data_IF_611576694143
#
_entry.id   IF_611576694143
#
_cell.length_a   1.000
_cell.length_b   1.000
_cell.length_c   1.000
_cell.angle_alpha   90.00
_cell.angle_beta   90.00
_cell.angle_gamma   90.00
#
_symmetry.space_group_name_H-M   'P 1'
#
loop_
_entity.id
_entity.type
_entity.pdbx_description
1 polymer ?
#
# COMPACT_ATOMS: atom_id res chain seq x y z
N UNK A 1 -45.49 4.09 34.13
CA UNK A 1 -44.23 4.05 34.80
C UNK A 1 -43.09 3.05 34.46
N UNK A 2 -43.78 1.22 35.04
CA UNK A 2 -43.52 0.38 35.21
C UNK A 2 -43.16 0.35 33.39
N UNK A 3 -44.20 0.03 32.65
CA UNK A 3 -43.78 -0.39 31.29
C UNK A 3 -43.14 0.35 30.57
N UNK A 4 -42.64 1.64 30.79
CA UNK A 4 -41.59 2.50 30.15
C UNK A 4 -40.09 1.97 30.82
N UNK A 5 -39.96 1.73 31.99
CA UNK A 5 -38.61 0.62 32.25
C UNK A 5 -38.33 -0.42 31.68
N UNK A 6 -39.72 -0.99 31.27
CA UNK A 6 -39.18 -2.77 30.52
C UNK A 6 -38.94 -1.95 28.74
N UNK A 7 -39.45 -1.52 28.22
CA UNK A 7 -39.15 -0.62 27.11
C UNK A 7 -38.35 -0.01 26.51
N UNK A 8 -37.51 0.73 27.57
CA UNK A 8 -36.56 1.80 27.60
C UNK A 8 -34.98 0.77 27.19
N UNK A 9 -34.96 -0.59 27.96
CA UNK A 9 -33.63 -0.72 27.36
C UNK A 9 -33.75 -1.97 26.17
N UNK A 10 -35.08 -1.85 25.85
CA UNK A 10 -34.90 -2.97 24.68
C UNK A 10 -35.23 -1.97 23.41
N UNK A 11 -35.37 -0.89 23.65
CA UNK A 11 -35.49 0.27 22.48
C UNK A 11 -33.49 0.60 22.36
N UNK A 12 -32.97 0.89 23.66
CA UNK A 12 -31.50 1.08 23.23
C UNK A 12 -31.09 -0.60 22.63
N UNK A 13 -30.98 -1.33 23.02
CA UNK A 13 -30.92 -2.67 22.60
C UNK A 13 -31.32 -3.13 20.98
N UNK A 14 -32.29 -2.84 19.88
CA UNK A 14 -32.50 -2.55 19.03
C UNK A 14 -32.07 -1.36 18.15
N UNK A 15 -31.46 -0.34 18.89
CA UNK A 15 -31.10 0.96 18.53
C UNK A 15 -29.42 0.76 18.18
N UNK A 16 -28.84 -0.08 19.31
CA UNK A 16 -27.21 -0.79 19.28
C UNK A 16 -27.34 -1.71 18.53
N UNK A 17 -28.49 -2.53 17.82
CA UNK A 17 -28.13 -3.18 17.13
C UNK A 17 -28.37 -2.57 15.52
N UNK A 18 -28.96 -1.59 15.35
CA UNK A 18 -28.74 -0.70 13.90
C UNK A 18 -27.75 -0.27 13.83
N UNK A 19 -27.22 0.41 14.87
CA UNK A 19 -26.07 1.39 14.66
C UNK A 19 -25.22 0.26 14.65
N UNK A 20 -25.09 -0.96 15.42
CA UNK A 20 -23.84 -2.02 14.62
C UNK A 20 -24.47 -2.44 13.22
N UNK A 21 -24.94 -2.78 12.74
CA UNK A 21 -25.61 -2.78 11.48
C UNK A 21 -24.88 -2.38 10.54
N UNK A 22 -25.25 -1.08 10.71
CA UNK A 22 -24.50 0.15 9.49
C UNK A 22 -23.17 0.54 10.39
N UNK A 23 -22.98 0.04 11.06
CA UNK A 23 -20.72 0.18 10.77
C UNK A 23 -20.78 -1.00 10.26
N UNK A 24 -21.33 -2.11 9.88
CA UNK A 24 -20.51 -2.85 8.93
C UNK A 24 -20.25 -2.57 7.61
N UNK A 25 -21.35 -1.86 7.28
CA UNK A 25 -21.28 -1.42 5.44
C UNK A 25 -20.06 -0.22 6.04
N UNK A 26 -19.65 0.21 6.67
CA UNK A 26 -18.20 1.06 6.52
C UNK A 26 -16.87 -0.18 6.15
N UNK A 27 -16.56 0.36 5.43
CA UNK A 27 -15.02 -0.44 4.82
C UNK A 27 -14.27 0.18 6.03
N UNK A 28 -13.56 -0.38 7.04
CA UNK A 28 -12.71 -0.16 7.78
C UNK A 28 -11.35 0.41 6.96
N UNK A 29 -10.73 -0.16 6.31
CA UNK A 29 -9.82 -0.16 4.96
C UNK A 29 -9.74 1.37 4.61
N UNK A 30 -10.42 1.95 4.49
CA UNK A 30 -11.03 3.54 3.86
C UNK A 30 -10.67 4.55 5.17
N UNK A 31 -9.29 4.27 5.93
CA UNK A 31 -8.75 5.04 6.26
C UNK A 31 -7.96 6.49 5.62
N UNK A 32 -8.06 7.16 5.33
CA UNK A 32 -7.39 8.58 4.29
C UNK A 32 -6.21 8.36 5.01
N UNK A 33 -5.14 8.29 3.88
CA UNK A 33 -3.85 8.44 4.85
C UNK A 33 -3.72 9.80 4.56
N UNK A 34 -2.90 10.05 5.90
CA UNK A 34 -3.08 11.57 6.42
C UNK A 34 -1.85 11.96 5.39
N UNK A 35 -0.82 10.94 4.92
CA UNK A 35 0.16 11.89 4.32
C UNK A 35 -0.71 12.18 2.22
N UNK A 36 -1.29 11.84 2.10
CA UNK A 36 -1.71 12.22 0.47
C UNK A 36 -1.73 14.06 0.42
N UNK A 37 -1.21 13.90 -0.93
CA UNK A 37 -0.63 15.27 -1.41
C UNK A 37 0.90 15.59 -0.74
N UNK A 38 1.25 15.10 0.60
CA UNK A 38 2.34 15.56 1.39
C UNK A 38 3.24 14.75 0.48
N UNK A 39 4.86 15.27 0.81
CA UNK A 39 6.07 14.89 0.63
C UNK A 39 6.52 13.53 1.21
N UNK A 40 7.33 12.60 0.38
CA UNK A 40 7.10 11.28 0.88
C UNK A 40 7.95 11.54 2.14
N UNK A 41 8.04 10.96 3.58
CA UNK A 41 9.12 10.99 4.78
C UNK A 41 10.48 10.81 4.24
N UNK A 42 11.38 11.50 5.00
CA UNK A 42 12.55 11.17 4.50
C UNK A 42 13.31 9.62 5.15
N UNK A 43 13.81 8.75 4.13
CA UNK A 43 14.53 7.85 4.62
C UNK A 43 15.57 7.58 3.27
N UNK A 44 16.19 6.21 3.57
CA UNK A 44 17.44 6.12 3.12
C UNK A 44 17.73 4.58 3.04
N UNK A 45 17.33 3.73 2.57
CA UNK A 45 16.82 1.74 2.63
C UNK A 45 18.34 1.28 1.84
N UNK A 46 18.92 1.04 2.78
CA UNK A 46 20.44 -0.41 1.98
C UNK A 46 19.35 -1.33 0.87
N UNK A 47 20.02 -2.07 -0.04
CA UNK A 47 19.65 -2.69 -1.47
C UNK A 47 19.13 -4.12 -0.39
N UNK A 48 18.69 -4.98 -0.77
CA UNK A 48 19.09 -6.16 -0.59
C UNK A 48 20.69 -6.60 -1.02
N UNK A 49 20.89 -7.82 -0.39
CA UNK A 49 22.01 -8.39 -0.64
C UNK A 49 22.21 -8.72 -2.11
N UNK A 50 23.09 -8.21 -3.15
CA UNK A 50 22.92 -9.10 -4.52
C UNK A 50 21.60 -8.18 -5.47
N UNK A 51 20.82 -7.11 -4.78
CA UNK A 51 20.27 -6.48 -5.25
C UNK A 51 20.90 -5.44 -5.85
N UNK A 52 20.84 -4.63 -6.90
CA UNK A 52 21.33 -3.54 -7.69
C UNK A 52 21.47 -2.07 -6.89
N UNK A 53 20.53 -1.90 -6.24
CA UNK A 53 20.05 -0.66 -5.63
C UNK A 53 18.78 -0.66 -4.66
N UNK A 54 19.30 -0.13 -3.53
CA UNK A 54 18.20 0.91 -2.47
C UNK A 54 17.92 1.66 -2.67
N UNK A 55 16.83 2.37 -2.15
CA UNK A 55 15.36 2.81 -2.22
C UNK A 55 15.70 4.03 -1.44
N UNK A 56 15.96 5.64 -1.49
CA UNK A 56 15.81 6.87 -1.02
C UNK A 56 14.95 7.68 -1.39
N UNK A 57 14.18 8.10 -0.43
CA UNK A 57 13.09 9.74 -0.72
C UNK A 57 13.64 10.04 -1.30
N UNK A 58 15.00 10.50 -1.81
CA UNK A 58 15.47 11.42 -2.97
C UNK A 58 15.08 10.67 -4.38
N UNK A 59 15.33 9.42 -4.28
CA UNK A 59 14.60 8.56 -5.65
C UNK A 59 13.33 8.83 -6.26
N UNK A 60 13.23 9.41 -5.27
CA UNK A 60 11.17 9.29 -5.56
C UNK A 60 10.48 10.45 -6.26
N UNK A 61 11.69 11.23 -6.29
CA UNK A 61 11.55 12.32 -7.84
C UNK A 61 11.77 11.96 -8.78
N UNK A 62 11.34 13.11 -10.20
CA UNK A 62 11.45 12.93 -11.34
C UNK A 62 10.91 12.52 -12.67
N UNK A 63 10.12 11.44 -11.98
CA UNK A 63 8.77 10.71 -12.46
C UNK A 63 7.55 9.98 -11.43
N UNK A 64 6.61 10.15 -12.33
CA UNK A 64 5.66 9.17 -12.04
C UNK A 64 5.84 7.93 -11.23
N UNK A 65 5.18 7.34 -10.43
CA UNK A 65 6.09 6.05 -10.16
C UNK A 65 5.44 5.12 -9.34
N UNK A 66 5.75 4.18 -8.67
CA UNK A 66 5.04 3.19 -7.64
C UNK A 66 6.04 3.03 -6.48
N UNK A 67 5.55 3.44 -5.52
CA UNK A 67 6.49 2.42 -4.31
C UNK A 67 5.45 1.48 -3.76
N UNK A 68 5.67 0.18 -3.60
CA UNK A 68 4.71 -1.03 -3.13
C UNK A 68 5.78 -2.12 -2.41
N UNK A 69 5.24 -2.07 -1.01
CA UNK A 69 5.45 -2.58 0.24
C UNK A 69 5.43 -3.59 0.41
N UNK A 70 6.05 -4.78 0.27
CA UNK A 70 6.22 -6.22 0.20
C UNK A 70 6.67 -7.16 1.16
N UNK A 71 6.42 -8.43 1.50
CA UNK A 71 7.47 -9.27 1.95
C UNK A 71 7.35 -10.71 1.71
N UNK A 72 8.17 -11.38 1.71
CA UNK A 72 8.25 -12.89 0.91
C UNK A 72 7.46 -13.64 2.09
N UNK A 73 6.96 -13.45 2.74
CA UNK A 73 6.33 -14.46 4.23
C UNK A 73 4.37 -13.95 3.68
N UNK A 74 4.14 -12.98 3.11
CA UNK A 74 2.69 -12.01 3.13
C UNK A 74 2.03 -12.86 1.54
N UNK A 75 1.15 -13.71 1.96
CA UNK A 75 0.28 -14.34 0.95
C UNK A 75 -0.29 -13.63 0.15
N UNK A 76 -1.21 -12.34 0.70
CA UNK A 76 -1.75 -11.19 -0.37
C UNK A 76 -0.80 -10.64 -1.32
N UNK A 77 0.49 -10.41 -0.90
CA UNK A 77 1.14 -9.88 -1.88
C UNK A 77 1.84 -10.85 -3.21
N UNK A 78 2.03 -12.24 -2.60
CA UNK A 78 2.06 -13.27 -3.95
C UNK A 78 0.57 -13.07 -4.76
N UNK A 79 -0.12 -13.61 -4.40
CA UNK A 79 -1.04 -12.85 -5.21
C UNK A 79 -1.52 -11.66 -6.24
N UNK A 80 -1.16 -9.92 -5.52
CA UNK A 80 -0.94 -9.08 -6.32
C UNK A 80 0.29 -9.06 -7.56
N UNK A 81 1.44 -10.26 -6.81
CA UNK A 81 3.01 -10.20 -7.74
C UNK A 81 2.41 -10.04 -9.49
N UNK A 82 1.84 -10.72 -9.66
CA UNK A 82 1.35 -10.50 -11.61
C UNK A 82 1.09 -9.10 -11.25
N UNK A 83 0.64 -8.59 -10.99
CA UNK A 83 -0.31 -7.49 -10.99
C UNK A 83 0.70 -6.62 -11.71
N UNK A 84 1.35 -6.07 -10.22
CA UNK A 84 2.53 -5.42 -10.00
C UNK A 84 3.70 -5.46 -11.37
N UNK A 85 3.95 -6.74 -11.84
CA UNK A 85 4.46 -7.23 -12.79
C UNK A 85 4.00 -6.78 -14.15
N UNK A 86 2.75 -6.84 -14.59
CA UNK A 86 2.25 -6.28 -15.37
C UNK A 86 2.16 -4.57 -15.67
N UNK A 87 2.31 -4.07 -14.56
CA UNK A 87 2.35 -2.34 -14.60
C UNK A 87 3.94 -2.22 -14.92
N UNK A 88 4.63 -2.51 -14.17
CA UNK A 88 5.89 -2.62 -14.17
C UNK A 88 6.91 -2.75 -15.82
N UNK A 89 6.31 -3.68 -16.37
CA UNK A 89 6.89 -4.84 -17.97
C UNK A 89 5.69 -4.25 -19.32
N UNK A 90 4.44 -4.22 -18.87
CA UNK A 90 3.43 -3.89 -19.66
C UNK A 90 3.05 -2.33 -19.76
N UNK A 91 3.06 -1.93 -18.80
CA UNK A 91 2.22 -0.77 -18.76
C UNK A 91 3.27 0.64 -18.47
N UNK A 92 4.73 0.25 -18.43
CA UNK A 92 5.69 0.66 -18.03
C UNK A 92 5.65 1.56 -17.14
N UNK A 93 5.27 1.38 -15.46
CA UNK A 93 4.90 2.05 -14.90
C UNK A 93 6.52 1.86 -13.41
N UNK A 94 7.58 2.82 -13.46
CA UNK A 94 8.52 1.95 -12.61
C UNK A 94 8.01 2.14 -11.34
N UNK A 95 8.20 0.60 -10.78
CA UNK A 95 7.97 -0.03 -9.46
C UNK A 95 9.34 0.30 -8.47
N UNK A 96 8.83 0.62 -7.95
CA UNK A 96 9.96 0.43 -6.40
C UNK A 96 9.39 -0.47 -5.26
N UNK A 97 9.99 -0.81 -4.49
CA UNK A 97 9.81 -1.75 -3.75
C UNK A 97 10.34 -1.43 -2.08
N UNK A 98 9.53 -1.29 -1.20
CA UNK A 98 10.07 -1.70 0.20
C UNK A 98 10.09 -2.67 0.81
N UNK A 99 10.68 -3.46 1.27
CA UNK A 99 11.01 -5.10 1.61
C UNK A 99 11.12 -5.12 3.53
N UNK A 100 9.50 -5.11 3.27
CA UNK A 100 8.70 -4.91 4.79
C UNK A 100 9.29 -6.53 6.13
N UNK A 101 10.33 -6.04 6.74
CA UNK A 101 10.71 -6.69 8.05
C UNK A 101 10.72 -8.28 7.16
N UNK A 102 11.61 -8.49 6.51
CA UNK A 102 11.70 -9.66 6.01
C UNK A 102 13.28 -10.16 6.44
N UNK A 103 13.66 -11.68 5.75
CA UNK A 103 14.73 -11.78 5.57
C UNK A 103 15.41 -11.85 4.26
N UNK A 104 16.82 -11.45 4.08
CA UNK A 104 17.18 -10.78 2.74
C UNK A 104 17.07 -12.20 1.85
N UNK A 105 18.08 -13.53 2.75
CA UNK A 105 17.32 -14.51 2.10
C UNK A 105 16.01 -14.94 1.04
N UNK A 106 15.19 -14.98 2.26
CA UNK A 106 14.03 -15.18 2.13
C UNK A 106 12.92 -14.55 0.72
N UNK A 107 13.69 -12.84 1.08
CA UNK A 107 12.82 -11.81 -0.29
C UNK A 107 13.76 -12.37 -1.72
N UNK A 108 15.08 -12.60 -1.53
CA UNK A 108 15.66 -12.99 -2.59
C UNK A 108 15.07 -14.58 -3.73
N UNK A 109 15.14 -15.39 -2.46
CA UNK A 109 14.39 -16.73 -3.22
C UNK A 109 13.18 -16.65 -3.74
N UNK A 110 12.17 -15.82 -3.09
CA UNK A 110 10.79 -15.32 -3.56
C UNK A 110 10.81 -14.63 -4.94
N UNK A 111 11.49 -13.50 -5.13
CA UNK A 111 11.73 -12.73 -5.98
C UNK A 111 12.75 -13.60 -7.20
N UNK A 112 13.45 -14.34 -7.29
CA UNK A 112 13.96 -15.31 -8.12
C UNK A 112 13.30 -16.68 -8.64
N UNK A 113 11.57 -17.29 -7.44
CA UNK A 113 10.77 -17.70 -7.77
C UNK A 113 9.68 -17.04 -8.81
N UNK A 114 9.42 -15.64 -8.15
CA UNK A 114 8.33 -15.22 -8.96
C UNK A 114 8.56 -14.29 -10.02
N UNK A 115 9.48 -14.08 -10.15
CA UNK A 115 10.11 -12.73 -11.24
C UNK A 115 10.36 -11.59 -10.31
N UNK A 116 11.13 -10.61 -10.65
CA UNK A 116 11.42 -9.38 -10.36
C UNK A 116 11.12 -8.00 -10.99
N UNK A 117 9.97 -7.76 -10.80
CA UNK A 117 9.21 -6.26 -11.51
C UNK A 117 10.03 -5.08 -10.81
N UNK A 118 10.76 -4.90 -9.80
CA UNK A 118 11.36 -3.68 -9.18
C UNK A 118 12.35 -3.07 -9.80
N UNK A 119 12.20 -1.74 -9.96
CA UNK A 119 13.35 -0.99 -10.61
C UNK A 119 14.88 -0.81 -9.47
N UNK A 120 14.17 -0.80 -7.77
CA UNK A 120 15.03 -0.77 -6.93
C UNK A 120 14.03 -1.18 -5.70
N UNK A 121 14.49 -1.99 -4.56
CA UNK A 121 14.32 -2.00 -3.40
C UNK A 121 15.21 -1.71 -2.35
N UNK A 122 14.53 -1.55 -1.23
CA UNK A 122 14.95 -1.09 0.30
C UNK A 122 14.53 -2.27 0.97
N UNK A 123 15.66 -2.34 1.79
CA UNK A 123 15.06 -3.35 2.97
C UNK A 123 14.91 -2.66 4.12
N UNK A 124 13.90 -2.92 4.14
CA UNK A 124 13.25 -1.78 6.04
C UNK A 124 13.13 -3.19 6.63
N UNK A 125 14.08 -3.47 7.51
CA UNK A 125 14.31 -4.87 8.37
C UNK A 125 13.55 -4.52 9.93
N UNK A 126 13.53 -3.32 10.07
CA UNK A 126 13.18 -3.09 11.41
C UNK A 126 11.66 -2.50 11.17
N UNK A 127 11.39 -2.32 9.79
CA UNK A 127 9.50 -1.90 9.67
C UNK A 127 9.70 -0.13 9.64
N UNK A 128 10.73 0.70 10.18
CA UNK A 128 10.65 1.77 10.80
C UNK A 128 10.48 2.57 9.61
N UNK A 129 10.45 2.88 8.38
CA UNK A 129 10.04 3.30 7.14
C UNK A 129 8.34 2.99 7.15
N UNK A 130 8.33 2.35 7.11
CA UNK A 130 6.56 1.23 7.08
C UNK A 130 6.09 2.10 7.60
N UNK A 131 6.49 1.86 9.19
CA UNK A 131 5.58 3.15 10.29
C UNK A 131 5.49 4.58 9.65
N UNK A 132 6.55 5.23 9.45
CA UNK A 132 6.98 6.48 8.91
C UNK A 132 5.79 6.96 7.66
N UNK A 133 5.56 5.83 6.94
CA UNK A 133 4.27 6.06 5.74
C UNK A 133 2.90 5.38 5.62
N UNK A 134 2.93 5.47 7.13
CA UNK A 134 1.47 4.89 7.76
C UNK A 134 1.17 3.90 7.43
N UNK A 135 1.84 2.90 7.00
CA UNK A 135 1.94 1.16 6.65
C UNK A 135 0.84 0.21 7.53
N UNK A 136 0.07 -0.11 7.72
CA UNK A 136 -0.48 -0.59 8.66
C UNK A 136 -0.34 -2.25 8.26
N UNK A 137 -0.20 -2.93 7.17
CA UNK A 137 0.28 -4.41 6.61
C UNK A 137 0.49 -4.16 5.10
N UNK A 138 1.46 -5.53 5.03
CA UNK A 138 1.80 -6.07 3.54
C UNK A 138 0.49 -6.65 2.66
N UNK A 139 0.28 -6.40 1.19
CA UNK A 139 0.60 -5.31 1.17
C UNK A 139 0.50 -4.42 0.96
N UNK A 140 0.83 -2.86 0.58
CA UNK A 140 0.28 -1.33 0.47
C UNK A 140 0.84 -0.89 -0.96
N UNK A 141 0.47 0.06 -1.75
CA UNK A 141 1.05 0.54 -3.04
C UNK A 141 1.01 2.19 -2.61
N UNK A 142 1.73 2.68 -3.03
CA UNK A 142 1.48 4.32 -3.21
C UNK A 142 2.38 4.34 -4.69
N UNK A 143 0.54 5.62 -4.98
CA UNK A 143 1.52 6.05 -6.36
C UNK A 143 2.01 7.66 -5.95
N UNK A 144 3.23 8.05 -6.49
CA UNK A 144 4.01 9.20 -6.20
C UNK A 144 4.30 9.84 -7.26
N UNK A 145 4.06 10.96 -7.05
CA UNK A 145 4.28 12.14 -8.26
C UNK A 145 5.86 12.28 -8.69
N UNK A 146 5.60 13.60 -9.60
CA UNK A 146 7.43 14.00 -10.27
C UNK A 146 8.13 14.87 -9.00
N UNK A 147 6.86 15.70 -8.41
CA UNK A 147 7.61 16.20 -7.05
C UNK A 147 8.18 15.38 -5.82
N UNK A 148 7.71 14.00 -5.94
CA UNK A 148 7.73 12.96 -4.45
C UNK A 148 6.84 13.12 -3.59
N UNK A 149 5.93 13.84 -4.17
CA UNK A 149 4.35 13.51 -3.29
C UNK A 149 3.66 12.38 -3.07
N UNK A 150 2.93 11.86 -1.94
CA UNK A 150 1.86 10.68 -2.09
C UNK A 150 0.95 11.37 -2.74
N UNK A 151 0.55 10.78 -3.88
CA UNK A 151 -1.10 11.39 -4.58
C UNK A 151 -2.02 9.95 -4.25
N UNK A 152 -1.68 9.20 -3.85
CA UNK A 152 -2.57 7.90 -3.93
C UNK A 152 -2.16 6.43 -2.91
N UNK A 153 -2.83 6.05 -2.37
CA UNK A 153 -2.57 4.71 -1.56
C UNK A 153 -3.55 3.86 -1.60
N UNK A 154 -3.07 2.20 -1.98
CA UNK A 154 -4.15 1.17 -1.73
C UNK A 154 -3.62 0.47 -0.67
N UNK A 155 -4.28 0.69 0.35
CA UNK A 155 -4.39 -0.26 1.70
C UNK A 155 -4.58 -2.04 1.11
N UNK A 156 -3.44 -2.76 1.13
CA UNK A 156 -4.22 -4.02 1.02
C UNK A 156 -3.73 -4.58 -0.65
N UNK A 157 -4.39 -5.96 -1.47
CA UNK A 157 -3.88 -6.31 -2.39
C UNK A 157 -4.04 -5.01 -3.63
N UNK A 158 -3.51 -4.84 -4.85
CA UNK A 158 -3.56 -4.51 -5.77
C UNK A 158 -4.85 -5.61 -6.59
N UNK A 159 -5.90 -4.84 -7.34
CA UNK A 159 -7.15 -5.54 -7.86
C UNK A 159 -7.05 -4.88 -9.63
N UNK A 160 -7.37 -5.77 -10.42
CA UNK A 160 -7.35 -5.52 -11.74
C UNK A 160 -8.34 -4.20 -11.44
N UNK A 161 -9.41 -4.15 -10.96
CA UNK A 161 -10.49 -3.18 -11.16
C UNK A 161 -9.51 -1.87 -10.40
N UNK A 162 -8.72 -1.59 -9.31
CA UNK A 162 -8.80 -0.65 -8.80
C UNK A 162 -7.07 0.26 -9.54
N UNK A 163 -6.30 -0.91 -10.43
CA UNK A 163 -5.58 -0.35 -11.41
C UNK A 163 -6.23 0.17 -12.57
N UNK A 164 -7.25 -0.33 -13.26
CA UNK A 164 -7.63 0.10 -14.48
C UNK A 164 -8.62 1.50 -14.22
N UNK A 165 -9.42 1.50 -13.24
CA UNK A 165 -9.89 2.40 -12.44
C UNK A 165 -9.71 3.64 -12.22
N UNK A 166 -8.18 3.36 -11.04
CA UNK A 166 -7.80 4.46 -10.37
C UNK A 166 -6.51 4.69 -10.40
N UNK A 167 -5.73 3.65 -10.64
CA UNK A 167 -3.69 4.04 -10.65
C UNK A 167 -3.48 4.37 -12.35
N UNK A 168 -4.37 3.72 -13.33
CA UNK A 168 -3.71 4.36 -14.87
C UNK A 168 -4.45 5.51 -15.27
N UNK A 169 -5.77 5.83 -14.71
CA UNK A 169 -6.21 7.14 -15.01
C UNK A 169 -5.22 8.12 -14.00
N UNK A 170 -4.60 8.25 -13.20
CA UNK A 170 -4.84 9.16 -12.36
C UNK A 170 -2.88 9.18 -12.89
N UNK A 171 -2.22 8.08 -13.34
CA UNK A 171 -0.58 8.33 -13.83
C UNK A 171 -0.81 9.11 -14.89
N UNK A 172 -1.58 8.84 -15.48
CA UNK A 172 -1.71 9.43 -16.48
C UNK A 172 -1.93 10.95 -17.04
N UNK A 173 -2.84 11.53 -15.92
CA UNK A 173 -3.13 12.88 -15.50
C UNK A 173 -2.15 13.45 -14.65
N UNK A 174 -1.07 12.98 -13.90
CA UNK A 174 0.06 13.07 -13.80
C UNK A 174 1.41 13.63 -14.43
N UNK A 175 1.27 12.39 -15.34
CA UNK A 175 2.28 12.56 -16.40
C UNK A 175 2.02 13.79 -17.45
N UNK A 176 0.57 14.51 -17.54
CA UNK A 176 0.23 15.21 -18.04
C UNK A 176 0.49 16.89 -17.52
N UNK A 177 0.87 17.10 -16.46
CA UNK A 177 1.37 18.09 -15.47
C UNK A 177 2.71 18.55 -15.03
#
# INVERSE_FOLDING_TARGET
MRRLITILPLLLFVGLGVAFLRGFDRDPREIPSALIDKPVPEFDLPPLPGHKQGVASADLKGDVQLVNVFASWCIPCRAEHPIVSRLAEHDRVPVRAINYKDKPEDALAWLAKNGDPYTAIGADRDGRTAIDWGVYGVPETFLIDRQGRIRYKVPGPLSPAIVEGEILPLIAKLRSE
#
